data_IF_107478539001
#
_entry.id   IF_107478539001
#
_cell.length_a   1.000
_cell.length_b   1.000
_cell.length_c   1.000
_cell.angle_alpha   90.00
_cell.angle_beta   90.00
_cell.angle_gamma   90.00
#
_symmetry.space_group_name_H-M   'P 1'
#
loop_
_entity.id
_entity.type
_entity.pdbx_description
1 polymer ?
#
# COMPACT_ATOMS: atom_id res chain seq x y z
N UNK A 1 -29.76 -7.42 27.86
CA UNK A 1 -28.64 -6.19 28.23
C UNK A 1 -27.39 -6.42 29.28
N UNK A 2 -27.15 -7.17 29.88
CA UNK A 2 -26.32 -7.75 30.12
C UNK A 2 -24.92 -8.75 29.52
N UNK A 3 -25.19 -9.37 28.74
CA UNK A 3 -24.70 -9.73 28.14
C UNK A 3 -24.02 -9.60 26.62
N UNK A 4 -24.69 -8.68 25.95
CA UNK A 4 -24.18 -7.73 25.63
C UNK A 4 -23.36 -6.57 25.74
N UNK A 5 -23.02 -6.42 26.91
CA UNK A 5 -22.24 -4.89 28.09
C UNK A 5 -20.99 -6.15 28.09
N UNK A 6 -21.37 -7.62 28.70
CA UNK A 6 -20.23 -8.21 29.21
C UNK A 6 -19.21 -8.90 27.49
N UNK A 7 -19.75 -8.84 26.62
CA UNK A 7 -19.15 -8.83 25.35
C UNK A 7 -18.33 -8.11 24.94
N UNK A 8 -18.71 -6.46 24.93
CA UNK A 8 -18.48 -5.25 24.61
C UNK A 8 -17.27 -5.42 25.65
N UNK A 9 -17.11 -5.21 26.59
CA UNK A 9 -15.89 -5.26 27.81
C UNK A 9 -15.20 -6.04 27.43
N UNK A 10 -15.27 -7.64 27.31
CA UNK A 10 -13.97 -8.50 26.80
C UNK A 10 -13.61 -8.14 25.59
N UNK A 11 -14.26 -7.86 24.39
CA UNK A 11 -13.98 -7.11 23.20
C UNK A 11 -12.94 -5.88 23.60
N UNK A 12 -13.30 -4.89 24.33
CA UNK A 12 -12.21 -3.35 24.24
C UNK A 12 -11.20 -4.42 25.10
N UNK A 13 -11.28 -4.90 26.25
CA UNK A 13 -9.74 -5.74 26.84
C UNK A 13 -8.96 -6.47 25.44
N UNK A 14 -9.82 -7.16 24.84
CA UNK A 14 -8.86 -7.83 23.90
C UNK A 14 -7.95 -6.68 22.97
N UNK A 15 -8.55 -5.91 22.34
CA UNK A 15 -7.79 -4.54 21.83
C UNK A 15 -7.17 -4.21 22.12
N UNK A 16 -7.05 -3.70 23.26
CA UNK A 16 -6.08 -2.71 24.10
C UNK A 16 -5.14 -3.66 25.23
N UNK A 17 -4.96 -5.27 25.01
CA UNK A 17 -3.99 -6.21 25.41
C UNK A 17 -3.17 -6.30 24.10
N UNK A 18 -3.96 -6.19 22.53
CA UNK A 18 -2.92 -6.47 21.44
C UNK A 18 -2.35 -4.51 20.78
N UNK A 19 -3.03 -4.11 21.41
CA UNK A 19 -2.09 -2.66 21.73
C UNK A 19 -1.07 -2.63 22.17
N UNK A 20 -1.03 -2.95 23.50
CA UNK A 20 0.21 -3.37 24.23
C UNK A 20 1.48 -4.27 23.59
N UNK A 21 0.39 -5.58 23.31
CA UNK A 21 1.73 -6.26 22.78
C UNK A 21 1.96 -5.75 21.38
N UNK A 22 2.15 -5.05 20.58
CA UNK A 22 1.72 -4.00 19.49
C UNK A 22 3.40 -3.07 19.73
N UNK A 23 2.86 -2.36 20.89
CA UNK A 23 4.16 -1.04 21.29
C UNK A 23 5.13 -1.79 21.73
N UNK A 24 4.97 -2.77 22.36
CA UNK A 24 6.35 -3.86 22.99
C UNK A 24 7.08 -4.15 21.84
N UNK A 25 6.50 -4.95 21.00
CA UNK A 25 7.09 -4.96 19.42
C UNK A 25 7.74 -3.95 18.92
N UNK A 26 7.09 -2.85 19.05
CA UNK A 26 7.72 -1.02 18.30
C UNK A 26 8.90 -1.03 19.09
N UNK A 27 8.77 -1.09 20.41
CA UNK A 27 10.04 -0.08 21.29
C UNK A 27 10.96 -1.28 21.07
N UNK A 28 10.77 -2.37 21.01
CA UNK A 28 11.92 -3.24 21.27
C UNK A 28 12.60 -3.51 19.60
N UNK A 29 11.91 -3.02 18.87
CA UNK A 29 12.80 -2.70 17.45
C UNK A 29 13.60 -1.85 17.19
N UNK A 30 13.89 -0.78 18.03
CA UNK A 30 14.59 0.43 18.00
C UNK A 30 14.03 1.15 16.94
N UNK A 31 12.85 1.17 16.38
CA UNK A 31 12.37 2.04 15.03
C UNK A 31 12.11 3.79 15.32
N UNK A 32 12.15 4.64 14.90
CA UNK A 32 12.49 5.85 15.44
C UNK A 32 10.80 6.42 14.91
N UNK A 33 10.04 5.51 14.06
CA UNK A 33 8.75 5.61 13.99
C UNK A 33 7.88 4.41 13.17
N UNK A 34 6.91 4.09 13.68
CA UNK A 34 6.07 2.90 13.54
C UNK A 34 4.68 3.34 13.17
N UNK A 35 3.81 3.23 12.24
CA UNK A 35 2.04 3.83 11.97
C UNK A 35 1.88 2.35 11.98
N UNK A 36 0.80 1.59 12.62
CA UNK A 36 -0.37 0.29 12.33
C UNK A 36 -1.29 0.88 12.11
N UNK A 37 -2.14 0.45 11.45
CA UNK A 37 -3.11 0.47 11.08
C UNK A 37 -4.20 -1.07 10.61
N UNK A 38 -4.98 -1.06 12.16
CA UNK A 38 -6.30 -2.76 11.80
C UNK A 38 -7.33 -2.11 11.87
N UNK A 39 -7.96 -3.12 10.26
CA UNK A 39 -9.13 -3.09 10.44
C UNK A 39 -10.07 -4.01 10.17
N UNK A 40 -10.86 -4.57 11.17
CA UNK A 40 -11.84 -5.76 10.63
C UNK A 40 -12.76 -4.95 9.73
N UNK A 41 -12.82 -6.25 8.70
CA UNK A 41 -14.13 -6.18 7.30
C UNK A 41 -14.83 -6.72 7.87
N UNK A 42 -15.50 -7.19 8.94
CA UNK A 42 -16.38 -7.96 9.11
C UNK A 42 -17.36 -7.50 10.64
N UNK A 43 -16.56 -7.08 11.05
CA UNK A 43 -16.66 -6.21 12.79
C UNK A 43 -16.43 -4.72 12.57
N UNK A 44 -17.24 -4.07 13.59
CA UNK A 44 -16.99 -2.32 13.94
C UNK A 44 -15.42 -2.44 14.29
N UNK A 45 -14.20 -3.14 14.29
CA UNK A 45 -12.93 -2.85 14.79
C UNK A 45 -12.02 -2.32 14.50
N UNK A 46 -11.08 -1.60 15.22
CA UNK A 46 -10.17 -1.25 14.41
C UNK A 46 -9.18 -1.02 15.70
N UNK A 47 -7.93 -0.95 15.27
CA UNK A 47 -6.84 -0.41 16.20
C UNK A 47 -5.89 0.42 15.67
N UNK A 48 -5.39 1.31 15.96
CA UNK A 48 -4.68 2.47 15.13
C UNK A 48 -3.28 2.53 16.35
N UNK A 49 -1.90 2.09 16.24
CA UNK A 49 -0.65 3.05 16.43
C UNK A 49 -0.18 3.94 15.79
N UNK A 50 0.52 4.85 16.66
CA UNK A 50 0.98 6.08 15.84
C UNK A 50 0.75 6.38 13.97
N UNK A 51 -1.00 5.80 13.87
CA UNK A 51 -1.57 5.65 12.57
C UNK A 51 -1.42 7.31 11.64
N UNK A 52 -1.16 8.13 12.72
CA UNK A 52 -1.73 9.34 11.69
C UNK A 52 -0.14 9.86 11.76
N UNK A 53 0.93 9.45 11.97
CA UNK A 53 2.02 9.32 11.98
C UNK A 53 2.18 9.62 10.15
N UNK A 54 2.83 10.83 9.98
CA UNK A 54 3.52 10.86 8.57
C UNK A 54 4.81 10.09 7.89
N UNK A 55 4.95 9.64 6.78
CA UNK A 55 6.00 8.79 5.98
C UNK A 55 6.19 9.06 4.57
N UNK A 56 7.38 9.07 4.19
CA UNK A 56 7.12 9.07 2.89
C UNK A 56 6.89 7.67 2.43
N UNK A 57 5.97 7.79 1.17
CA UNK A 57 5.25 7.34 0.92
C UNK A 57 5.80 5.87 -0.03
N UNK A 58 6.71 5.99 -0.33
CA UNK A 58 8.04 4.68 -0.96
C UNK A 58 7.13 3.97 -2.05
N UNK A 59 7.05 3.10 -2.35
CA UNK A 59 6.00 2.43 -3.21
C UNK A 59 4.15 2.32 -2.60
N UNK A 60 4.29 2.65 -1.53
CA UNK A 60 2.48 2.57 -0.87
C UNK A 60 2.11 3.53 -1.80
N UNK A 61 2.48 4.43 -2.45
CA UNK A 61 1.97 5.49 -3.52
C UNK A 61 1.42 5.16 -4.58
N UNK A 62 1.60 3.52 -5.37
CA UNK A 62 1.15 2.94 -6.22
C UNK A 62 -0.04 2.13 -5.77
N UNK A 63 -0.65 2.82 -4.82
CA UNK A 63 -2.12 1.79 -4.42
C UNK A 63 -3.00 2.98 -4.69
N UNK A 64 -3.08 4.26 -5.17
CA UNK A 64 -3.95 5.46 -5.16
C UNK A 64 -3.49 5.10 -6.91
N UNK A 65 -2.46 4.90 -7.56
CA UNK A 65 -2.56 5.13 -8.93
C UNK A 65 -3.37 4.16 -9.35
N UNK A 66 -3.02 2.30 -8.86
CA UNK A 66 -3.82 1.70 -9.43
C UNK A 66 -5.22 1.97 -9.38
N UNK A 67 -5.76 2.59 -8.26
CA UNK A 67 -7.20 2.99 -7.74
C UNK A 67 -7.43 3.79 -8.98
N UNK A 68 -7.02 5.11 -9.67
CA UNK A 68 -7.07 5.58 -10.58
C UNK A 68 -7.57 5.27 -11.94
N UNK A 69 -6.22 4.57 -12.17
CA UNK A 69 -6.40 3.84 -13.16
C UNK A 69 -7.28 2.67 -13.59
N UNK A 70 -8.24 2.23 -12.56
CA UNK A 70 -9.29 1.59 -12.83
C UNK A 70 -10.61 2.50 -12.36
N UNK A 71 -10.47 3.36 -11.85
CA UNK A 71 -11.62 4.21 -12.18
C UNK A 71 -11.61 4.87 -13.31
N UNK A 72 -10.28 4.92 -14.04
CA UNK A 72 -10.87 5.74 -15.40
C UNK A 72 -10.81 4.72 -16.53
N UNK A 73 -10.95 3.69 -15.98
CA UNK A 73 -11.18 2.40 -17.08
C UNK A 73 -12.66 1.75 -17.17
N UNK A 74 -13.07 2.20 -15.65
CA UNK A 74 -14.56 2.15 -15.46
C UNK A 74 -15.74 2.96 -16.26
N UNK A 75 -15.30 4.28 -16.03
CA UNK A 75 -15.25 5.64 -16.65
C UNK A 75 -15.01 5.69 -18.46
N UNK A 76 -14.49 4.83 -18.75
CA UNK A 76 -14.22 4.68 -20.07
C UNK A 76 -12.81 5.76 -20.31
N UNK A 77 -12.27 6.26 -19.55
CA UNK A 77 -10.86 7.32 -19.83
C UNK A 77 -9.94 6.96 -20.58
N UNK A 78 -9.89 5.06 -20.44
CA UNK A 78 -8.95 4.19 -21.23
C UNK A 78 -9.26 2.69 -21.19
N UNK A 79 -8.87 2.25 -21.41
CA UNK A 79 -9.06 0.73 -21.94
C UNK A 79 -7.70 -0.21 -20.90
N UNK A 80 -8.28 -1.24 -20.18
CA UNK A 80 -6.80 -1.61 -19.35
C UNK A 80 -6.06 -2.75 -20.68
N UNK A 81 -6.56 -2.96 -21.79
CA UNK A 81 -6.20 -3.99 -23.06
C UNK A 81 -5.21 -2.74 -23.43
N UNK A 82 -5.85 -1.34 -23.78
CA UNK A 82 -5.00 -0.72 -24.72
C UNK A 82 -3.34 -0.82 -24.40
N UNK A 83 -2.72 -0.33 -25.81
CA UNK A 83 -1.38 -0.81 -25.70
C UNK A 83 -0.75 0.72 -25.61
N UNK A 84 -0.15 1.54 -24.81
CA UNK A 84 0.75 2.85 -24.90
C UNK A 84 2.16 2.16 -24.96
N UNK A 85 2.67 3.52 -25.45
CA UNK A 85 4.62 3.38 -25.30
C UNK A 85 4.97 3.58 -23.93
N UNK A 86 5.89 2.41 -23.93
CA UNK A 86 7.08 2.40 -23.20
C UNK A 86 8.04 3.53 -23.51
N UNK A 87 8.01 4.49 -22.57
CA UNK A 87 9.26 5.10 -22.70
C UNK A 87 10.00 5.68 -21.24
N UNK A 88 10.90 6.28 -21.14
CA UNK A 88 12.21 6.09 -19.87
C UNK A 88 12.24 7.72 -20.03
N UNK A 89 11.81 8.32 -20.14
CA UNK A 89 11.99 10.03 -20.37
C UNK A 89 10.79 10.62 -19.45
N UNK A 90 10.90 11.18 -18.49
CA UNK A 90 9.99 12.00 -17.85
C UNK A 90 9.96 13.47 -17.10
N UNK A 91 9.44 14.61 -16.80
CA UNK A 91 9.12 15.88 -16.72
C UNK A 91 9.46 16.39 -15.04
N UNK A 92 10.31 16.49 -14.61
CA UNK A 92 9.94 17.03 -13.16
C UNK A 92 9.12 17.64 -13.07
N UNK A 93 8.33 17.89 -11.86
CA UNK A 93 7.50 18.54 -11.07
C UNK A 93 8.08 20.24 -10.80
N UNK A 94 9.42 20.50 -10.52
CA UNK A 94 10.23 21.62 -10.22
C UNK A 94 9.92 22.78 -11.16
N UNK A 95 10.86 22.43 -12.38
CA UNK A 95 10.89 22.81 -13.47
C UNK A 95 10.39 22.70 -14.83
N UNK A 96 10.11 20.83 -15.46
CA UNK A 96 9.83 20.56 -16.40
C UNK A 96 10.90 20.16 -17.37
N UNK A 97 12.66 20.10 -16.58
CA UNK A 97 12.78 19.30 -17.06
C UNK A 97 13.13 18.10 -17.07
N UNK A 98 13.98 17.41 -18.61
CA UNK A 98 13.84 15.88 -18.38
C UNK A 98 14.58 15.07 -17.14
N UNK A 99 14.22 14.15 -17.10
CA UNK A 99 14.65 12.96 -16.20
C UNK A 99 14.30 11.74 -16.58
N UNK A 100 15.29 10.56 -16.88
CA UNK A 100 15.13 9.24 -17.07
C UNK A 100 15.37 8.29 -15.18
N UNK A 101 14.65 7.24 -15.63
CA UNK A 101 14.92 5.92 -14.31
C UNK A 101 16.29 5.41 -14.90
N UNK A 102 16.91 4.92 -13.48
CA UNK A 102 17.98 3.95 -13.54
C UNK A 102 17.35 2.68 -13.69
N UNK A 103 17.97 1.60 -14.54
CA UNK A 103 17.58 0.24 -14.32
C UNK A 103 18.44 -0.35 -13.05
N UNK A 104 19.38 0.22 -12.54
CA UNK A 104 19.67 -0.14 -11.03
C UNK A 104 18.78 0.00 -10.04
N UNK A 105 18.12 0.92 -10.26
CA UNK A 105 17.73 1.49 -8.96
C UNK A 105 15.69 0.85 -8.83
N UNK A 106 15.62 0.45 -10.12
CA UNK A 106 14.40 -0.86 -10.00
C UNK A 106 14.22 -1.95 -10.18
N UNK A 107 13.01 -2.76 -9.09
CA UNK A 107 13.02 -3.98 -8.94
C UNK A 107 12.62 -4.93 -10.50
N UNK A 108 12.28 -4.20 -11.48
CA UNK A 108 11.95 -4.91 -12.56
C UNK A 108 12.71 -4.21 -13.78
N UNK A 109 13.64 -5.02 -14.31
CA UNK A 109 13.96 -4.91 -15.25
C UNK A 109 13.38 -5.11 -16.91
N UNK A 110 12.67 -5.90 -16.49
CA UNK A 110 12.19 -6.74 -17.82
C UNK A 110 11.66 -5.41 -19.16
N UNK A 111 10.86 -4.25 -18.21
CA UNK A 111 10.32 -3.52 -19.07
C UNK A 111 11.41 -2.23 -19.55
N UNK A 112 12.60 -2.28 -19.25
CA UNK A 112 13.44 -1.03 -19.93
C UNK A 112 14.16 -2.11 -20.84
N UNK A 113 13.78 -3.51 -21.21
CA UNK A 113 14.32 -4.27 -22.52
C UNK A 113 13.22 -3.61 -23.73
N UNK A 114 11.99 -2.96 -23.65
CA UNK A 114 10.73 -2.61 -24.18
C UNK A 114 10.53 -1.28 -24.19
N UNK A 115 11.61 -0.11 -23.91
CA UNK A 115 11.89 0.83 -24.38
C UNK A 115 11.60 1.08 -25.24
N UNK A 116 10.89 2.32 -26.11
CA UNK A 116 10.65 2.53 -27.62
C UNK A 116 9.13 1.53 -28.11
N UNK A 117 9.39 0.38 -27.45
CA UNK A 117 7.88 -0.32 -28.03
C UNK A 117 6.52 0.14 -27.23
N UNK A 118 5.58 -0.86 -26.62
CA UNK A 118 4.20 -0.71 -26.19
C UNK A 118 4.11 -1.87 -25.04
N UNK A 119 3.47 -1.44 -23.95
CA UNK A 119 2.90 -2.12 -23.31
C UNK A 119 1.54 -1.99 -23.11
N UNK A 120 0.52 -3.13 -22.63
CA UNK A 120 -0.97 -2.94 -22.17
C UNK A 120 -0.83 -1.73 -20.78
N UNK A 121 -1.80 -1.21 -20.35
CA UNK A 121 -1.78 -0.72 -18.87
C UNK A 121 -2.08 -1.87 -18.77
N UNK A 122 -3.05 -2.86 -18.68
CA UNK A 122 -2.96 -4.00 -17.53
C UNK A 122 -1.74 -4.42 -16.82
N UNK A 123 -0.84 -5.25 -18.04
CA UNK A 123 0.55 -5.27 -18.03
C UNK A 123 1.54 -4.38 -17.10
N UNK A 124 1.17 -3.22 -17.17
CA UNK A 124 1.96 -2.29 -16.49
C UNK A 124 1.48 -1.96 -15.20
N UNK A 125 -0.04 -1.90 -15.49
CA UNK A 125 -0.38 -2.11 -13.58
C UNK A 125 0.24 -3.26 -12.37
N UNK A 126 0.04 -4.57 -13.46
CA UNK A 126 1.02 -5.81 -13.03
C UNK A 126 1.99 -5.61 -12.51
N UNK A 127 2.49 -4.93 -13.42
CA UNK A 127 4.27 -4.86 -12.93
C UNK A 127 4.63 -3.41 -11.81
N UNK A 128 3.73 -2.62 -11.92
CA UNK A 128 3.86 -1.53 -11.19
C UNK A 128 3.58 -2.10 -9.45
N UNK A 129 2.40 -3.28 -9.47
CA UNK A 129 1.88 -3.70 -7.80
C UNK A 129 2.79 -4.64 -7.58
N UNK A 130 3.03 -5.59 -8.14
CA UNK A 130 3.68 -6.80 -8.55
C UNK A 130 4.89 -7.05 -7.83
N UNK A 131 6.24 -6.48 -8.98
CA UNK A 131 7.34 -6.15 -8.91
C UNK A 131 7.89 -4.86 -8.48
N UNK A 132 6.84 -3.99 -8.19
CA UNK A 132 7.07 -2.78 -7.73
C UNK A 132 7.45 -1.86 -9.04
N UNK A 133 7.63 -2.05 -10.18
CA UNK A 133 8.54 -1.63 -11.58
C UNK A 133 8.07 0.19 -11.14
N UNK A 134 9.23 0.78 -10.88
CA UNK A 134 9.03 2.17 -11.15
C UNK A 134 8.83 2.71 -12.26
N UNK A 135 9.56 2.13 -13.36
CA UNK A 135 9.18 2.58 -14.81
C UNK A 135 7.71 2.74 -15.17
N UNK A 136 7.22 1.53 -14.75
CA UNK A 136 5.44 1.25 -15.08
C UNK A 136 4.69 1.86 -14.13
N UNK A 137 5.18 2.48 -13.60
CA UNK A 137 4.71 3.34 -12.17
C UNK A 137 4.49 4.63 -12.85
N UNK A 138 6.12 5.39 -13.61
CA UNK A 138 5.80 6.80 -14.04
C UNK A 138 5.17 6.89 -15.37
N UNK A 139 5.01 6.30 -16.42
CA UNK A 139 4.26 5.69 -17.25
C UNK A 139 2.32 5.55 -16.84
N UNK A 140 2.29 5.35 -16.05
CA UNK A 140 0.96 5.28 -15.32
C UNK A 140 0.59 6.50 -14.83
N UNK A 141 1.37 6.70 -14.21
CA UNK A 141 1.30 8.57 -13.31
C UNK A 141 0.97 9.08 -14.31
N UNK A 142 1.74 9.58 -15.70
CA UNK A 142 1.18 10.38 -16.25
C UNK A 142 0.22 10.43 -17.09
N UNK A 143 -0.07 8.80 -17.45
CA UNK A 143 -1.56 8.90 -18.36
C UNK A 143 -2.45 9.26 -17.15
N UNK A 144 -2.46 8.96 -16.08
CA UNK A 144 -4.13 9.42 -15.08
C UNK A 144 -3.95 10.21 -14.57
N UNK A 145 -2.55 11.35 -14.55
CA UNK A 145 -2.29 12.52 -13.56
C UNK A 145 -2.54 12.36 -12.08
N UNK A 146 -1.22 12.61 -11.66
CA UNK A 146 -1.15 12.66 -10.43
C UNK A 146 -2.18 13.54 -9.26
N UNK A 147 -2.36 14.79 -9.86
CA UNK A 147 -3.72 15.35 -9.35
C UNK A 147 -4.97 14.90 -9.22
N UNK A 148 -5.01 14.21 -10.37
CA UNK A 148 -6.93 13.20 -9.83
C UNK A 148 -6.34 12.28 -9.16
N UNK A 149 -5.69 11.78 -9.26
CA UNK A 149 -4.88 10.00 -8.43
C UNK A 149 -4.69 10.97 -6.86
N UNK A 150 -4.51 12.05 -6.93
CA UNK A 150 -4.55 12.75 -5.48
C UNK A 150 -5.98 13.21 -5.18
N UNK A 151 -7.08 13.37 -5.63
CA UNK A 151 -8.34 14.03 -5.77
C UNK A 151 -8.89 12.92 -5.35
N UNK A 152 -8.98 11.66 -6.26
CA UNK A 152 -9.26 10.11 -5.64
C UNK A 152 -9.04 9.90 -4.28
N UNK A 153 -7.97 9.65 -3.93
CA UNK A 153 -7.26 9.49 -3.03
C UNK A 153 -8.32 10.29 -1.78
N UNK A 154 -8.56 11.65 -1.48
CA UNK A 154 -9.01 12.54 -0.92
C UNK A 154 -10.43 12.33 -0.69
N UNK A 155 -11.06 12.11 -2.05
CA UNK A 155 -12.77 11.15 -1.92
C UNK A 155 -13.18 10.28 -1.23
N UNK A 156 -11.94 9.37 -1.48
CA UNK A 156 -12.28 8.36 -0.60
C UNK A 156 -12.01 8.03 0.98
N UNK A 157 -11.36 9.21 1.36
CA UNK A 157 -10.99 9.55 3.32
C UNK A 157 -9.56 9.45 3.60
N UNK A 158 -9.18 9.64 2.82
CA UNK A 158 -7.13 9.45 2.84
C UNK A 158 -7.02 10.70 3.07
N UNK A 159 -6.58 11.71 4.20
CA UNK A 159 -6.88 12.85 4.47
C UNK A 159 -5.80 13.48 4.18
N UNK A 160 -4.86 12.66 4.70
CA UNK A 160 -3.43 13.13 4.86
C UNK A 160 -2.18 12.58 3.93
N UNK A 161 -2.54 11.31 2.93
CA UNK A 161 -1.78 10.79 1.88
C UNK A 161 -1.29 12.32 1.01
N UNK A 162 -0.04 12.35 0.26
CA UNK A 162 -0.16 13.18 -0.77
C UNK A 162 0.98 12.33 -1.96
N UNK A 163 -0.22 12.29 -3.40
CA UNK A 163 0.69 12.34 -4.29
C UNK A 163 0.68 13.26 -5.74
N UNK A 164 1.93 13.73 -5.62
CA UNK A 164 2.46 14.94 -6.06
C UNK A 164 3.00 14.35 -7.62
N UNK A 165 3.77 13.24 -7.59
CA UNK A 165 4.58 13.20 -8.93
C UNK A 165 4.56 11.19 -8.99
N UNK A 166 5.68 10.92 -10.08
CA UNK A 166 6.05 9.64 -10.50
C UNK A 166 7.04 9.55 -9.05
N UNK A 167 8.01 8.51 -9.63
CA UNK A 167 9.24 8.08 -8.66
C UNK A 167 10.57 8.75 -9.27
N UNK A 168 11.26 8.93 -8.60
CA UNK A 168 12.85 9.40 -8.86
C UNK A 168 12.91 10.48 -9.71
N UNK A 169 12.21 11.49 -9.08
CA UNK A 169 12.17 12.57 -9.20
C UNK A 169 13.44 13.08 -8.77
N UNK A 170 13.87 13.41 -8.90
CA UNK A 170 15.42 13.53 -8.17
C UNK A 170 15.58 15.26 -7.33
N UNK A 171 15.46 15.96 -8.03
CA UNK A 171 15.06 17.80 -7.94
C UNK A 171 13.78 17.61 -7.14
N UNK A 172 12.61 17.15 -7.66
CA UNK A 172 11.57 17.41 -6.20
C UNK A 172 12.06 16.45 -5.19
N UNK A 173 12.25 15.25 -4.68
CA UNK A 173 13.04 15.15 -3.58
C UNK A 173 14.10 15.61 -3.34
N UNK A 174 15.05 16.38 -3.97
CA UNK A 174 15.89 17.45 -2.61
C UNK A 174 15.26 18.96 -2.39
N UNK A 175 13.46 19.01 -3.40
CA UNK A 175 13.14 20.45 -3.05
C UNK A 175 12.04 20.09 -1.72
N UNK A 176 11.98 18.71 -1.50
CA UNK A 176 11.29 18.00 -0.09
C UNK A 176 9.71 17.97 -0.88
N UNK A 177 9.34 18.17 -2.39
CA UNK A 177 8.22 17.89 -2.86
C UNK A 177 7.94 16.44 -3.15
N UNK A 178 8.00 15.43 -2.02
CA UNK A 178 7.94 13.93 -1.90
C UNK A 178 6.52 13.47 -2.01
N UNK A 179 5.85 11.86 -2.11
CA UNK A 179 5.06 11.67 -1.68
C UNK A 179 4.80 11.19 -0.49
N UNK A 180 3.71 11.96 0.00
CA UNK A 180 3.84 10.85 1.26
C UNK A 180 2.47 10.81 1.94
N UNK A 181 2.59 9.54 2.91
CA UNK A 181 1.32 9.02 3.57
C UNK A 181 0.90 8.40 4.92
N UNK A 182 0.14 7.99 5.38
CA UNK A 182 -0.09 7.75 7.28
C UNK A 182 -0.60 6.44 6.91
N UNK A 183 -0.28 5.47 7.85
CA UNK A 183 -0.83 3.94 7.62
C UNK A 183 -2.40 4.37 7.83
N UNK A 184 -2.99 5.21 8.47
CA UNK A 184 -4.63 5.41 8.23
C UNK A 184 -4.98 5.58 6.54
N UNK A 185 -4.50 6.31 5.98
CA UNK A 185 -5.07 6.80 4.63
C UNK A 185 -4.33 5.48 3.70
N UNK A 186 -3.82 4.85 4.15
CA UNK A 186 -2.83 3.32 3.34
C UNK A 186 -4.29 2.36 4.03
N UNK A 187 -4.75 1.85 5.18
CA UNK A 187 -5.73 1.39 5.45
C UNK A 187 -6.83 2.09 5.29
N UNK A 188 -7.62 3.65 4.94
CA UNK A 188 -8.71 3.83 4.29
C UNK A 188 -8.52 3.29 2.69
N UNK A 189 -7.82 3.17 2.39
CA UNK A 189 -8.14 2.98 0.56
C UNK A 189 -8.09 1.73 0.46
N UNK A 190 -7.22 0.36 1.30
CA UNK A 190 -7.31 -0.68 1.46
C UNK A 190 -8.50 -1.49 1.51
N UNK A 191 -9.56 -0.42 2.22
CA UNK A 191 -10.97 -0.85 2.79
C UNK A 191 -11.86 -0.48 1.95
N UNK A 192 -11.17 0.37 1.60
CA UNK A 192 -12.33 1.00 0.03
C UNK A 192 -12.19 -0.26 -1.15
N UNK A 193 -11.12 -0.38 -0.96
CA UNK A 193 -10.90 -1.73 -2.43
C UNK A 193 -11.21 -3.05 -1.55
N UNK A 194 -11.06 -3.33 -0.77
CA UNK A 194 -11.81 -4.47 -0.21
C UNK A 194 -13.30 -4.43 -0.15
N UNK A 195 -14.13 -3.26 0.39
CA UNK A 195 -15.69 -2.77 0.50
C UNK A 195 -15.98 -2.83 -0.84
N UNK A 196 -15.21 -2.72 -2.17
CA UNK A 196 -15.85 -2.38 -3.56
C UNK A 196 -16.53 -0.69 -3.38
N UNK A 197 -15.16 0.24 -2.62
CA UNK A 197 -15.99 1.42 -2.64
C UNK A 197 -15.03 2.13 -4.16
N UNK A 198 -13.39 1.74 -4.14
CA UNK A 198 -12.49 2.45 -4.43
C UNK A 198 -12.46 2.44 -6.09
N UNK A 199 -13.73 1.56 -6.91
CA UNK A 199 -13.82 1.54 -8.19
C UNK A 199 -14.99 0.65 -7.97
N UNK A 200 -15.54 0.33 -9.76
CA UNK A 200 -16.53 -0.44 -9.69
C UNK A 200 -16.30 -2.09 -8.95
N UNK A 201 -17.18 -2.88 -8.43
CA UNK A 201 -17.24 -3.71 -7.40
C UNK A 201 -16.27 -5.12 -8.57
N UNK A 202 -16.12 -4.63 -9.73
CA UNK A 202 -15.36 -5.57 -10.82
C UNK A 202 -14.01 -5.18 -10.31
N UNK A 203 -13.53 -3.94 -11.15
CA UNK A 203 -12.62 -3.56 -10.62
C UNK A 203 -11.19 -3.85 -9.32
N UNK A 204 -12.63 -3.73 -8.11
CA UNK A 204 -12.44 -4.02 -7.26
C UNK A 204 -11.04 -4.99 -7.09
N UNK A 205 -12.14 -6.43 -7.30
CA UNK A 205 -12.14 -7.78 -7.35
C UNK A 205 -10.96 -7.89 -7.94
N UNK A 206 -10.51 -6.94 -8.98
CA UNK A 206 -9.20 -7.46 -9.79
C UNK A 206 -7.89 -7.11 -9.11
N UNK A 207 -8.08 -5.89 -8.59
CA UNK A 207 -7.43 -4.92 -7.86
C UNK A 207 -6.73 -6.31 -7.02
N UNK A 208 -7.63 -6.82 -6.04
CA UNK A 208 -7.57 -7.71 -5.20
C UNK A 208 -6.90 -8.67 -5.77
N UNK A 209 -6.79 -9.04 -6.72
CA UNK A 209 -6.32 -10.18 -7.68
C UNK A 209 -4.43 -9.93 -7.73
N UNK A 210 -4.30 -9.00 -7.75
CA UNK A 210 -2.86 -8.02 -8.53
C UNK A 210 -2.66 -8.21 -7.49
N UNK A 211 -2.81 -7.32 -6.59
CA UNK A 211 -2.26 -7.19 -5.17
C UNK A 211 -1.74 -8.89 -4.18
N UNK A 212 -2.67 -9.85 -4.46
CA UNK A 212 -2.62 -11.11 -4.14
C UNK A 212 -1.24 -11.72 -5.00
N UNK A 213 -0.79 -11.01 -6.07
CA UNK A 213 0.26 -11.91 -6.70
C UNK A 213 1.76 -10.87 -6.21
N UNK A 214 1.72 -9.93 -5.43
CA UNK A 214 3.00 -9.94 -5.04
C UNK A 214 4.13 -10.48 -4.41
N UNK A 215 5.06 -10.63 -5.46
CA UNK A 215 6.63 -11.26 -4.36
C UNK A 215 7.35 -11.01 -3.80
N UNK A 216 7.53 -9.47 -2.90
CA UNK A 216 8.08 -9.29 -1.78
C UNK A 216 6.88 -10.01 -0.35
N UNK A 217 7.31 -11.04 -0.05
CA UNK A 217 6.34 -11.66 1.22
C UNK A 217 7.04 -11.94 2.45
N UNK A 218 8.03 -11.32 2.54
CA UNK A 218 8.93 -11.06 3.95
C UNK A 218 8.52 -10.42 5.21
N UNK A 219 7.70 -9.73 5.26
CA UNK A 219 6.98 -8.74 6.02
C UNK A 219 5.71 -9.10 6.44
N UNK A 220 4.53 -8.42 6.09
CA UNK A 220 3.02 -8.95 6.74
C UNK A 220 2.93 -10.63 6.33
N UNK A 221 2.83 -11.20 4.95
CA UNK A 221 2.87 -12.58 4.65
C UNK A 221 3.59 -13.57 5.10
N UNK A 222 4.45 -13.27 5.70
CA UNK A 222 5.84 -14.04 6.74
C UNK A 222 4.77 -14.58 8.17
N UNK A 223 4.32 -13.09 8.66
CA UNK A 223 3.78 -13.81 9.89
C UNK A 223 2.21 -14.17 10.11
N UNK A 224 1.70 -15.03 8.93
CA UNK A 224 0.34 -15.16 9.13
C UNK A 224 0.36 -16.74 8.84
N UNK A 225 -0.14 -17.24 9.03
CA UNK A 225 -0.54 -18.98 9.17
C UNK A 225 -0.79 -19.58 7.61
N UNK A 226 -0.45 -20.72 7.42
CA UNK A 226 -0.69 -21.59 5.98
C UNK A 226 -2.12 -21.65 5.78
N UNK A 227 -2.60 -20.80 4.39
CA UNK A 227 -3.97 -20.82 3.96
C UNK A 227 -4.72 -19.32 4.00
N UNK A 228 -3.90 -18.64 5.03
CA UNK A 228 -4.40 -17.17 4.92
C UNK A 228 -3.69 -16.62 3.85
N UNK A 229 -4.42 -15.66 2.97
CA UNK A 229 -3.80 -14.53 2.03
C UNK A 229 -3.45 -13.36 2.42
N UNK A 230 -2.45 -12.52 2.00
CA UNK A 230 -2.39 -11.15 2.17
C UNK A 230 -2.41 -10.68 0.32
N UNK A 231 -3.60 -9.65 0.27
CA UNK A 231 -3.45 -9.06 -0.93
C UNK A 231 -2.78 -7.41 -0.60
N UNK A 232 -1.46 -7.24 -0.63
CA UNK A 232 -0.84 -6.42 -0.13
C UNK A 232 0.50 -5.41 -1.05
N UNK A 233 0.82 -4.56 -0.50
CA UNK A 233 1.76 -3.79 -1.20
C UNK A 233 2.98 -3.39 -0.26
N UNK A 234 3.75 -3.55 -0.61
CA UNK A 234 5.78 -3.20 0.16
C UNK A 234 5.62 -1.84 -0.59
N UNK A 235 6.47 -1.20 0.27
CA UNK A 235 7.22 -0.11 -0.27
C UNK A 235 8.51 0.42 0.94
N UNK A 236 9.81 0.39 0.04
CA UNK A 236 10.82 0.72 1.23
C UNK A 236 11.78 1.87 0.18
N UNK A 237 12.50 2.87 0.97
CA UNK A 237 13.56 3.81 0.37
C UNK A 237 14.42 4.33 1.66
N UNK A 238 15.46 4.23 1.60
CA UNK A 238 16.79 4.67 2.63
C UNK A 238 16.26 3.34 3.80
N UNK A 239 16.26 4.01 5.38
CA UNK A 239 15.62 3.14 6.61
C UNK A 239 13.88 3.49 6.29
N UNK A 240 13.38 3.45 5.64
CA UNK A 240 11.87 3.26 5.47
C UNK A 240 11.41 2.28 4.87
N UNK A 241 10.73 1.82 5.25
CA UNK A 241 10.16 0.19 5.04
C UNK A 241 8.69 0.01 5.42
N UNK A 242 7.71 -0.20 4.26
CA UNK A 242 6.61 -0.10 4.12
C UNK A 242 6.13 -1.77 4.23
N UNK A 243 4.97 -2.42 4.61
CA UNK A 243 3.91 -3.12 4.07
C UNK A 243 2.46 -3.27 4.56
N UNK A 244 1.26 -3.21 3.89
CA UNK A 244 -0.15 -2.99 3.96
C UNK A 244 -0.66 -3.66 2.91
N UNK A 245 -1.81 -3.72 3.47
CA UNK A 245 -2.80 -4.53 2.64
C UNK A 245 -4.30 -5.37 3.06
N UNK A 246 -5.08 -6.24 2.74
CA UNK A 246 -6.39 -6.51 3.15
C UNK A 246 -5.76 -8.33 3.29
N UNK A 247 -6.24 -8.72 4.19
CA UNK A 247 -5.62 -10.22 4.79
C UNK A 247 -7.22 -10.81 4.85
N UNK A 248 -7.09 -11.93 4.02
CA UNK A 248 -8.61 -12.93 3.84
C UNK A 248 -8.23 -14.41 4.45
N UNK A 249 -8.57 -14.98 5.30
CA UNK A 249 -8.61 -16.48 6.00
C UNK A 249 -9.53 -17.01 5.32
N UNK A 250 -9.51 -18.52 5.46
CA UNK A 250 -10.55 -19.74 4.57
C UNK A 250 -11.85 -19.28 5.39
N UNK A 251 -11.86 -19.21 6.82
CA UNK A 251 -12.57 -19.18 7.09
C UNK A 251 -14.01 -17.80 7.36
N UNK A 252 -13.48 -17.03 6.28
CA UNK A 252 -14.47 -15.61 5.98
C UNK A 252 -14.15 -14.67 6.40
N UNK A 253 -13.03 -14.64 7.47
CA UNK A 253 -12.30 -13.18 8.37
C UNK A 253 -11.71 -12.86 7.39
N UNK A 254 -11.73 -11.48 7.39
CA UNK A 254 -10.77 -10.24 6.58
C UNK A 254 -10.88 -9.02 7.32
N UNK A 255 -9.48 -8.30 7.52
CA UNK A 255 -9.03 -6.73 7.73
C UNK A 255 -8.18 -6.37 6.74
N UNK A 256 -8.27 -5.58 6.94
CA UNK A 256 -7.12 -4.50 6.33
C UNK A 256 -5.91 -4.15 7.45
N UNK A 257 -4.92 -4.75 7.59
CA UNK A 257 -3.45 -4.44 8.33
C UNK A 257 -2.35 -3.54 7.54
N UNK A 258 -2.02 -2.09 7.62
CA UNK A 258 -1.04 -1.25 7.34
C UNK A 258 0.50 -1.65 8.54
N UNK A 259 1.49 -1.62 8.19
CA UNK A 259 2.59 -1.19 8.77
C UNK A 259 3.85 -0.68 8.21
N UNK A 260 3.99 0.79 9.00
CA UNK A 260 4.86 1.39 8.43
C UNK A 260 5.87 1.78 9.03
N UNK A 261 6.99 1.82 8.98
CA UNK A 261 8.47 1.75 9.61
C UNK A 261 9.30 2.82 9.49
N UNK A 262 10.61 3.82 9.81
CA UNK A 262 11.40 4.86 9.75
C UNK A 262 12.02 4.22 10.56
N UNK A 263 13.60 4.56 10.46
CA UNK A 263 14.96 4.02 11.18
C UNK A 263 15.08 3.05 11.54
N UNK A 264 14.91 1.99 10.83
CA UNK A 264 15.45 0.78 11.28
C UNK A 264 16.12 0.78 10.13
N UNK A 265 17.55 0.40 10.24
CA UNK A 265 18.41 0.66 8.95
C UNK A 265 18.63 -1.15 8.44
N UNK A 266 18.13 -2.15 8.86
CA UNK A 266 18.18 -3.82 8.46
C UNK A 266 17.05 -3.53 7.83
N UNK A 267 16.37 -4.18 6.43
CA UNK A 267 15.51 -4.24 5.64
C UNK A 267 14.68 -5.50 6.47
N UNK A 268 15.28 -6.23 6.69
CA UNK A 268 15.24 -7.83 7.13
C UNK A 268 14.80 -7.81 8.99
N UNK A 269 15.20 -6.79 9.14
CA UNK A 269 14.41 -6.35 10.75
C UNK A 269 13.12 -5.87 10.65
N UNK A 270 13.30 -4.44 10.05
CA UNK A 270 11.90 -4.02 9.40
C UNK A 270 10.76 -5.33 8.70
N UNK A 271 11.15 -6.27 8.43
CA UNK A 271 10.56 -7.48 7.94
C UNK A 271 9.65 -8.15 8.62
N UNK A 272 11.04 -8.77 9.40
CA UNK A 272 10.28 -9.55 11.30
C UNK A 272 9.81 -8.76 11.68
N UNK A 273 9.23 -6.95 12.12
CA UNK A 273 8.93 -6.53 12.92
C UNK A 273 7.33 -6.35 12.07
N UNK A 274 7.31 -6.41 10.60
CA UNK A 274 5.80 -6.19 10.32
C UNK A 274 5.48 -7.67 10.42
N UNK A 275 6.30 -8.95 9.95
CA UNK A 275 5.88 -10.25 10.37
C UNK A 275 5.20 -10.34 11.95
N UNK A 276 6.15 -9.89 12.71
CA UNK A 276 5.29 -10.41 13.75
C UNK A 276 4.19 -9.28 14.38
N UNK A 277 3.78 -7.86 14.08
CA UNK A 277 2.80 -7.61 14.20
C UNK A 277 1.43 -8.39 13.75
N UNK A 278 1.68 -8.55 12.41
CA UNK A 278 1.22 -9.29 11.41
C UNK A 278 0.38 -10.92 11.91
N UNK A 279 1.49 -11.14 13.01
CA UNK A 279 0.95 -12.82 13.59
C UNK A 279 0.23 -12.26 15.15
N UNK A 280 0.31 -10.94 15.87
CA UNK A 280 -0.43 -10.65 16.91
C UNK A 280 -1.53 -10.55 16.29
N UNK A 281 -1.81 -9.33 15.30
CA UNK A 281 -3.35 -9.04 15.12
C UNK A 281 -4.01 -10.28 14.37
N UNK A 282 -3.11 -11.31 13.36
CA UNK A 282 -3.93 -12.43 13.02
C UNK A 282 -4.28 -13.37 14.26
N UNK A 283 -3.34 -13.62 15.47
CA UNK A 283 -3.94 -14.07 16.07
C UNK A 283 -5.06 -13.73 17.20
N UNK A 284 -5.10 -12.19 17.24
CA UNK A 284 -6.61 -11.72 18.01
C UNK A 284 -7.62 -11.49 17.18
N UNK A 285 -7.37 -11.27 15.99
CA UNK A 285 -8.90 -11.98 14.87
C UNK A 285 -9.16 -13.18 15.55
N UNK A 286 -8.52 -14.40 14.91
CA UNK A 286 -8.42 -15.43 14.93
C UNK A 286 -9.39 -15.92 16.37
N UNK A 287 -9.22 -15.21 17.40
CA UNK A 287 -9.81 -15.57 19.07
C UNK A 287 -10.68 -14.93 19.15
N UNK A 288 -11.50 -14.34 18.61
CA UNK A 288 -12.52 -13.80 18.22
C UNK A 288 -14.24 -14.62 17.29
#
# INVERSE_FOLDING_TARGET
GLLATSAAASRAQGLESLRVAIEDRIRASGAEAVGVYVRDLVRPDSLLVGAALRFHAASMMKVPVMIQVFRDADERRLRLGERIPVVNTFRSIVDGSPYGLSLADDSDSSLYARVGGRASVRELVDLMITVSSNLATNILIERVDAARVQRTALALGADSIQVRRGVEDGQAYRAGLNNTTTARDLGVLFAAIAEGRAASARSCREMVRILQRQRFNEGIPAGLPAGVRAAHKTGWITVTHHDGGIVSARDGRRYVLVVLTRGIPEEAASARLMADIARLVHGAVAAR
#
